data_IF_039343915185
#
_entry.id   IF_039343915185
#
_cell.length_a   1.000
_cell.length_b   1.000
_cell.length_c   1.000
_cell.angle_alpha   90.00
_cell.angle_beta   90.00
_cell.angle_gamma   90.00
#
_symmetry.space_group_name_H-M   'P 1'
#
loop_
_entity.id
_entity.type
_entity.pdbx_description
1 polymer ?
#
# COMPACT_ATOMS: atom_id res chain seq x y z
N UNK A 1 -12.22 14.81 19.83
CA UNK A 1 -13.19 15.88 20.59
C UNK A 1 -12.82 17.29 20.33
N UNK A 2 -11.82 17.45 20.90
CA UNK A 2 -11.53 18.98 20.94
C UNK A 2 -11.36 19.69 19.52
N UNK A 3 -11.26 19.03 18.87
CA UNK A 3 -10.50 19.78 16.99
C UNK A 3 -12.32 19.54 16.31
N UNK A 4 -12.85 18.99 16.83
CA UNK A 4 -13.93 18.90 16.21
C UNK A 4 -14.99 19.61 16.77
N UNK A 5 -14.59 20.76 18.16
CA UNK A 5 -16.15 21.25 18.08
C UNK A 5 -15.11 22.85 18.22
N UNK A 6 -13.69 23.10 18.88
CA UNK A 6 -12.69 24.16 17.87
C UNK A 6 -12.39 24.55 16.93
N UNK A 7 -12.28 23.47 15.78
CA UNK A 7 -11.56 23.95 14.44
C UNK A 7 -10.18 23.38 14.97
N UNK A 8 -9.50 23.63 13.68
CA UNK A 8 -7.76 23.25 13.42
C UNK A 8 -7.03 24.05 14.43
N UNK A 9 -7.65 24.85 15.21
CA UNK A 9 -6.41 26.11 16.29
C UNK A 9 -6.32 25.38 17.63
N UNK A 10 -7.53 24.32 17.77
CA UNK A 10 -8.24 23.67 19.23
C UNK A 10 -6.61 23.20 20.11
N UNK A 11 -5.49 22.38 19.59
CA UNK A 11 -4.29 22.96 20.33
C UNK A 11 -3.30 22.86 19.70
N UNK A 12 -2.71 24.27 19.93
CA UNK A 12 -1.61 25.16 19.46
C UNK A 12 -0.20 24.84 20.43
N UNK A 13 -0.59 24.47 21.74
CA UNK A 13 0.35 23.96 22.01
C UNK A 13 0.56 22.92 23.60
N UNK A 14 1.15 21.94 23.71
CA UNK A 14 0.94 20.52 24.59
C UNK A 14 2.27 20.83 25.38
N UNK A 15 2.35 20.49 26.57
CA UNK A 15 3.27 20.69 27.22
C UNK A 15 3.22 19.23 27.98
N UNK A 16 4.09 18.36 28.18
CA UNK A 16 3.84 17.03 28.49
C UNK A 16 5.40 16.71 29.59
N UNK A 17 5.09 16.18 30.39
CA UNK A 17 6.23 16.11 32.14
C UNK A 17 5.74 14.52 32.55
N UNK A 18 6.88 14.04 31.31
CA UNK A 18 7.55 12.59 31.97
C UNK A 18 7.93 12.53 33.99
N UNK A 19 6.98 11.81 34.37
CA UNK A 19 7.33 11.97 35.70
C UNK A 19 8.39 10.29 36.37
N UNK A 20 8.49 9.79 35.06
CA UNK A 20 8.81 8.16 35.49
C UNK A 20 10.23 8.06 35.69
N UNK A 21 11.03 7.44 36.40
CA UNK A 21 12.69 7.21 35.93
C UNK A 21 12.88 6.22 34.90
N UNK A 22 11.71 5.34 34.62
CA UNK A 22 12.01 4.51 32.98
C UNK A 22 10.72 4.47 32.61
N UNK A 23 10.05 5.51 31.62
CA UNK A 23 9.49 5.31 30.77
C UNK A 23 9.88 5.63 29.27
N UNK A 24 9.05 4.95 28.32
CA UNK A 24 9.31 4.93 26.85
C UNK A 24 10.47 2.95 26.48
N UNK A 25 10.90 2.37 27.47
CA UNK A 25 11.30 1.17 27.65
C UNK A 25 10.88 -0.02 27.38
N UNK A 26 9.40 0.17 27.27
CA UNK A 26 8.73 -1.07 26.54
C UNK A 26 8.11 -0.67 25.67
N UNK A 27 8.75 -1.34 24.02
CA UNK A 27 8.14 -1.15 23.14
C UNK A 27 9.11 -0.52 22.11
N UNK A 28 10.28 -0.76 21.86
CA UNK A 28 10.41 -0.33 20.33
C UNK A 28 9.59 -1.06 19.70
N UNK A 29 8.54 -0.22 18.81
CA UNK A 29 7.95 -1.22 17.55
C UNK A 29 9.24 -1.31 16.76
N UNK A 30 9.31 -2.94 15.92
CA UNK A 30 10.52 -3.45 15.30
C UNK A 30 9.98 -2.68 13.84
N UNK A 31 10.50 -1.45 13.47
CA UNK A 31 10.25 -1.29 11.98
C UNK A 31 11.39 -1.69 11.18
N UNK A 32 11.76 -3.14 11.68
CA UNK A 32 12.25 -3.64 10.98
C UNK A 32 11.37 -4.21 9.30
N UNK A 33 11.98 -4.42 8.02
CA UNK A 33 11.24 -4.00 6.93
C UNK A 33 10.85 -5.68 6.74
N UNK A 34 10.28 -5.68 6.47
CA UNK A 34 8.93 -7.25 6.13
C UNK A 34 10.18 -8.33 4.99
N UNK A 35 10.44 -9.28 5.40
CA UNK A 35 11.18 -10.19 4.54
C UNK A 35 10.62 -9.58 3.04
N UNK A 36 11.29 -9.65 2.01
CA UNK A 36 11.07 -9.67 0.68
C UNK A 36 10.73 -10.70 0.32
N UNK A 37 9.23 -10.88 0.10
CA UNK A 37 9.06 -12.54 -0.33
C UNK A 37 9.51 -12.40 -1.94
N UNK A 38 9.95 -13.62 -1.97
CA UNK A 38 10.57 -13.67 -3.22
C UNK A 38 9.64 -13.45 -4.68
N UNK A 39 10.11 -12.53 -5.55
CA UNK A 39 9.44 -12.58 -6.63
C UNK A 39 9.83 -13.59 -7.59
N UNK A 40 9.02 -14.29 -7.52
CA UNK A 40 8.98 -15.60 -8.71
C UNK A 40 6.99 -15.31 -9.17
N UNK A 41 6.20 -14.80 -9.36
CA UNK A 41 5.50 -15.14 -10.50
C UNK A 41 5.76 -14.75 -11.79
N UNK A 42 6.43 -16.12 -12.73
CA UNK A 42 6.03 -16.12 -14.08
C UNK A 42 5.16 -15.78 -14.28
N UNK A 43 5.03 -14.59 -15.52
CA UNK A 43 3.48 -14.22 -15.79
C UNK A 43 2.37 -15.47 -16.07
N UNK A 44 1.37 -15.40 -16.06
CA UNK A 44 0.22 -16.48 -16.48
C UNK A 44 0.41 -16.88 -17.77
N UNK A 45 0.80 -17.05 -18.82
CA UNK A 45 0.90 -17.02 -20.36
C UNK A 45 -0.61 -16.76 -20.61
N UNK A 46 -1.87 -16.94 -20.36
CA UNK A 46 -3.23 -16.64 -20.21
C UNK A 46 -3.31 -14.88 -19.85
N UNK A 47 -2.68 -14.35 -19.14
CA UNK A 47 -2.31 -13.17 -18.63
C UNK A 47 -1.34 -11.96 -19.52
N UNK A 48 -0.64 -12.64 -20.14
CA UNK A 48 -0.15 -12.06 -21.32
C UNK A 48 -0.91 -12.17 -22.85
N UNK A 49 -1.25 -12.77 -23.24
CA UNK A 49 -2.29 -12.74 -24.08
C UNK A 49 -3.23 -11.83 -23.92
N UNK A 50 -4.33 -11.71 -22.78
CA UNK A 50 -5.04 -10.66 -22.29
C UNK A 50 -4.34 -8.97 -22.31
N UNK A 51 -3.00 -9.36 -22.06
CA UNK A 51 -2.50 -7.30 -22.16
C UNK A 51 -2.30 -7.35 -23.47
N UNK A 52 -1.81 -8.08 -24.42
CA UNK A 52 -1.26 -8.07 -25.97
C UNK A 52 -3.12 -8.18 -26.90
N UNK A 53 -3.95 -8.41 -26.06
CA UNK A 53 -5.27 -7.99 -26.83
C UNK A 53 -5.82 -6.49 -26.53
N UNK A 54 -5.36 -6.31 -25.51
CA UNK A 54 -6.04 -5.17 -24.38
C UNK A 54 -5.69 -3.80 -25.26
N UNK A 55 -4.06 -4.25 -26.18
CA UNK A 55 -2.80 -3.13 -26.80
C UNK A 55 -3.01 -2.72 -28.03
N UNK A 56 -3.96 -4.08 -28.93
CA UNK A 56 -3.91 -3.76 -30.41
C UNK A 56 -4.45 -2.69 -31.17
N UNK A 57 -5.15 -2.20 -30.25
CA UNK A 57 -5.65 -0.71 -30.72
C UNK A 57 -4.91 0.35 -30.39
N UNK A 58 -3.62 0.34 -29.74
CA UNK A 58 -2.76 1.17 -29.56
C UNK A 58 -1.41 1.69 -30.76
N UNK A 59 -1.78 2.55 -31.63
CA UNK A 59 -1.07 2.16 -32.48
C UNK A 59 0.66 3.10 -32.89
N UNK A 60 1.01 3.59 -31.71
CA UNK A 60 2.20 3.46 -31.27
C UNK A 60 2.42 2.29 -30.27
N UNK A 61 3.92 2.41 -30.52
CA UNK A 61 4.41 0.99 -30.37
C UNK A 61 5.04 1.13 -28.86
N UNK A 62 5.25 2.39 -28.56
CA UNK A 62 6.60 2.43 -27.12
C UNK A 62 4.99 2.58 -26.11
N UNK A 63 3.88 3.21 -26.30
CA UNK A 63 2.86 3.12 -25.73
C UNK A 63 2.25 1.90 -25.41
N UNK A 64 2.21 1.07 -26.45
CA UNK A 64 1.43 -0.31 -26.46
C UNK A 64 2.93 -1.32 -25.09
N UNK A 65 4.02 -1.06 -25.31
CA UNK A 65 4.70 -1.63 -25.07
C UNK A 65 4.66 -1.32 -23.16
N UNK A 66 4.71 -0.17 -22.74
CA UNK A 66 4.59 0.32 -22.06
C UNK A 66 3.21 -0.39 -21.25
N UNK A 67 1.79 -0.52 -21.85
CA UNK A 67 0.96 -0.78 -21.58
C UNK A 67 1.01 -2.09 -20.79
N UNK A 68 1.41 -3.27 -21.45
CA UNK A 68 1.57 -4.21 -21.99
C UNK A 68 2.82 -4.57 -20.43
N UNK A 69 3.74 -3.91 -20.09
CA UNK A 69 4.44 -4.25 -18.77
C UNK A 69 3.58 -3.46 -17.76
N UNK A 70 2.51 -2.50 -18.09
CA UNK A 70 1.86 -1.94 -16.54
C UNK A 70 0.99 -2.92 -16.57
N UNK A 71 0.37 -3.87 -16.95
CA UNK A 71 -0.11 -4.80 -17.25
C UNK A 71 -0.02 -6.27 -16.35
N UNK A 72 1.18 -6.60 -16.57
CA UNK A 72 2.05 -7.47 -16.15
C UNK A 72 2.08 -7.15 -14.90
N UNK A 73 2.78 -5.99 -14.33
CA UNK A 73 3.10 -5.23 -12.96
C UNK A 73 1.93 -5.22 -11.91
N UNK A 74 0.59 -5.10 -12.85
CA UNK A 74 -0.50 -4.68 -11.82
C UNK A 74 -1.10 -6.60 -11.44
N UNK A 75 -1.04 -7.43 -12.31
CA UNK A 75 -1.22 -8.92 -12.21
C UNK A 75 -0.50 -9.56 -11.12
N UNK A 76 0.79 -9.60 -11.10
CA UNK A 76 1.56 -9.94 -10.54
C UNK A 76 2.08 -9.60 -8.84
N UNK A 77 1.37 -8.12 -8.50
CA UNK A 77 0.96 -7.77 -7.14
C UNK A 77 -0.15 -8.48 -6.45
N UNK A 78 0.11 -9.05 -5.63
CA UNK A 78 -0.67 -9.89 -4.26
C UNK A 78 -2.08 -8.54 -4.30
N UNK A 79 -3.12 -8.69 -4.58
CA UNK A 79 -4.39 -7.83 -4.58
C UNK A 79 -4.05 -7.97 -2.80
N UNK A 80 -3.34 -6.55 -1.87
CA UNK A 80 -3.67 -6.44 -1.00
C UNK A 80 -4.94 -6.36 -0.61
N UNK A 81 -5.43 -7.63 0.29
CA UNK A 81 -6.81 -7.65 1.12
C UNK A 81 -7.15 -6.36 2.15
N UNK A 82 -7.89 -4.99 1.39
CA UNK A 82 -8.09 -3.86 2.28
C UNK A 82 -9.15 -4.61 3.59
N UNK A 83 -8.96 -3.68 4.46
CA UNK A 83 -9.85 -4.18 5.86
C UNK A 83 -11.33 -4.24 6.70
N UNK A 84 -11.73 -4.63 5.02
CA UNK A 84 -13.25 -4.32 5.03
C UNK A 84 -14.01 -6.04 4.74
N UNK A 85 -13.51 -7.44 5.76
CA UNK A 85 -14.17 -8.10 5.39
C UNK A 85 -14.22 -8.94 6.81
N UNK A 86 -14.87 -8.41 7.48
CA UNK A 86 -14.81 -8.92 9.23
C UNK A 86 -16.23 -8.10 9.24
N UNK A 87 -17.32 -8.47 8.64
CA UNK A 87 -18.86 -8.35 9.19
C UNK A 87 -19.14 -8.98 10.57
N UNK A 88 -19.82 -8.02 11.41
CA UNK A 88 -20.21 -9.17 12.32
C UNK A 88 -21.28 -10.32 12.65
N UNK A 89 -21.02 -11.09 12.81
CA UNK A 89 -21.86 -12.08 13.39
C UNK A 89 -21.99 -12.50 14.81
#
# INVERSE_FOLDING_TARGET
RVNAVYGYAAVSHIHLTQTAATGFAEGQADFAPAPKAPRVSVPDPAMLAKAHAGTEGVGDPGLRAALELLAQNIFTRPRSKGPDSAGPA
#
